data_IF_101044713799
#
_entry.id   IF_101044713799
#
_cell.length_a   1.000
_cell.length_b   1.000
_cell.length_c   1.000
_cell.angle_alpha   90.00
_cell.angle_beta   90.00
_cell.angle_gamma   90.00
#
_symmetry.space_group_name_H-M   'P 1'
#
loop_
_entity.id
_entity.type
_entity.pdbx_description
1 polymer ?
#
# COMPACT_ATOMS: atom_id res chain seq x y z
N UNK A 1 -6.07 -22.03 32.40
CA UNK A 1 -4.95 -22.64 31.23
C UNK A 1 -5.74 -23.31 29.86
N UNK A 2 -6.52 -23.56 29.58
CA UNK A 2 -7.23 -24.09 28.58
C UNK A 2 -7.60 -22.56 27.69
N UNK A 3 -8.38 -21.29 28.71
CA UNK A 3 -8.86 -20.31 27.86
C UNK A 3 -7.71 -19.50 26.97
N UNK A 4 -6.56 -19.50 28.36
CA UNK A 4 -5.64 -18.56 27.38
C UNK A 4 -4.64 -19.16 26.63
N UNK A 5 -4.91 -20.68 25.88
CA UNK A 5 -4.37 -21.14 25.05
C UNK A 5 -5.47 -20.97 23.77
N UNK A 6 -6.59 -21.12 23.97
CA UNK A 6 -7.82 -21.01 22.74
C UNK A 6 -7.70 -19.35 22.51
N UNK A 7 -7.60 -18.02 23.97
CA UNK A 7 -6.99 -17.16 23.24
C UNK A 7 -5.84 -16.52 22.22
N UNK A 8 -5.15 -17.18 22.42
CA UNK A 8 -3.77 -17.15 21.79
C UNK A 8 -4.21 -17.59 20.09
N UNK A 9 -4.78 -19.11 20.12
CA UNK A 9 -4.74 -19.56 18.73
C UNK A 9 -6.02 -18.43 18.19
N UNK A 10 -6.82 -17.55 18.69
CA UNK A 10 -7.81 -17.25 18.33
C UNK A 10 -7.40 -15.89 17.54
N UNK A 11 -6.28 -14.91 18.18
CA UNK A 11 -5.58 -14.16 17.59
C UNK A 11 -4.74 -14.88 16.85
N UNK A 12 -3.90 -15.24 16.49
CA UNK A 12 -2.56 -15.77 15.61
C UNK A 12 -3.50 -16.08 14.51
N UNK A 13 -4.75 -16.69 13.97
CA UNK A 13 -5.51 -16.88 13.08
C UNK A 13 -6.42 -15.74 12.25
N UNK A 14 -6.75 -15.09 13.12
CA UNK A 14 -7.17 -13.52 12.87
C UNK A 14 -5.83 -12.94 12.35
N UNK A 15 -4.95 -12.71 12.98
CA UNK A 15 -3.59 -12.06 12.12
C UNK A 15 -3.28 -13.11 10.70
N UNK A 16 -3.38 -13.98 10.71
CA UNK A 16 -2.86 -14.53 9.56
C UNK A 16 -4.18 -14.68 8.27
N UNK A 17 -5.56 -14.06 8.50
CA UNK A 17 -6.58 -14.09 7.74
C UNK A 17 -6.47 -12.28 7.37
N UNK A 18 -6.54 -11.61 8.32
CA UNK A 18 -5.72 -10.15 7.95
C UNK A 18 -4.64 -9.68 6.60
N UNK A 19 -3.41 -10.29 7.12
CA UNK A 19 -2.80 -10.28 6.27
C UNK A 19 -3.47 -10.72 5.12
N UNK A 20 -3.36 -12.46 4.75
CA UNK A 20 -3.94 -12.66 4.12
C UNK A 20 -4.88 -11.94 2.82
N UNK A 21 -5.97 -11.50 3.37
CA UNK A 21 -7.24 -10.80 3.27
C UNK A 21 -6.27 -9.30 1.92
N UNK A 22 -5.44 -8.45 3.20
CA UNK A 22 -4.79 -7.99 2.78
C UNK A 22 -3.90 -7.97 1.54
N UNK A 23 -3.19 -8.83 1.53
CA UNK A 23 -2.43 -9.22 0.91
C UNK A 23 -3.52 -9.06 -0.85
N UNK A 24 -3.98 -10.17 -0.64
CA UNK A 24 -5.45 -10.68 -1.46
C UNK A 24 -5.83 -9.58 -2.53
N UNK A 25 -6.60 -8.02 -1.73
CA UNK A 25 -6.89 -7.13 -1.93
C UNK A 25 -6.06 -6.21 -2.54
N UNK A 26 -5.04 -6.35 -2.23
CA UNK A 26 -3.83 -5.45 -3.10
C UNK A 26 -3.18 -6.23 -4.47
N UNK A 27 -3.06 -7.41 -4.51
CA UNK A 27 -2.80 -8.27 -5.84
C UNK A 27 -3.87 -8.41 -6.47
N UNK A 28 -5.36 -8.28 -6.38
CA UNK A 28 -6.41 -7.99 -7.36
C UNK A 28 -6.98 -6.81 -7.20
N UNK A 29 -6.90 -5.98 -6.50
CA UNK A 29 -6.77 -4.31 -6.87
C UNK A 29 -6.58 -4.11 -8.26
N UNK A 30 -5.30 -3.78 -8.88
CA UNK A 30 -4.91 -3.59 -9.99
C UNK A 30 -5.49 -4.27 -11.07
N UNK A 31 -5.91 -5.77 -11.24
CA UNK A 31 -6.64 -6.55 -12.33
C UNK A 31 -8.36 -6.33 -11.81
N UNK A 32 -8.62 -5.87 -11.34
CA UNK A 32 -10.18 -5.78 -10.81
C UNK A 32 -10.47 -4.68 -11.93
N UNK A 33 -9.67 -3.07 -11.10
CA UNK A 33 -9.53 -1.74 -11.97
C UNK A 33 -9.05 -1.88 -13.67
N UNK A 34 -8.06 -2.83 -14.08
CA UNK A 34 -8.40 -3.25 -15.13
C UNK A 34 -8.92 -3.73 -16.19
N UNK A 35 -9.54 -4.50 -15.70
CA UNK A 35 -10.65 -5.27 -16.42
C UNK A 35 -11.93 -4.86 -16.08
N UNK A 36 -12.30 -4.05 -15.22
CA UNK A 36 -13.56 -3.75 -14.60
C UNK A 36 -13.63 -2.26 -15.81
N UNK A 37 -12.82 -1.06 -16.06
CA UNK A 37 -12.58 -0.10 -17.00
C UNK A 37 -12.49 -1.08 -18.20
N UNK A 38 -12.04 -1.55 -18.83
CA UNK A 38 -12.02 -2.55 -20.11
C UNK A 38 -13.49 -2.72 -20.77
N UNK A 39 -14.08 -3.48 -19.47
CA UNK A 39 -15.33 -3.93 -19.96
C UNK A 39 -16.43 -3.43 -19.61
N UNK A 40 -16.75 -3.13 -18.72
CA UNK A 40 -17.57 -2.32 -18.18
C UNK A 40 -17.96 -0.71 -19.18
N UNK A 41 -17.04 -0.08 -18.84
CA UNK A 41 -16.66 1.60 -18.92
C UNK A 41 -16.16 1.77 -20.53
N UNK A 42 -15.42 0.85 -21.25
CA UNK A 42 -14.71 0.21 -22.52
C UNK A 42 -13.64 1.40 -22.35
N UNK A 43 -12.90 1.30 -21.45
CA UNK A 43 -12.05 2.98 -21.24
C UNK A 43 -10.41 1.96 -21.45
N UNK A 44 -9.57 2.74 -21.91
CA UNK A 44 -8.28 2.02 -21.48
C UNK A 44 -7.75 1.40 -20.46
N UNK A 45 -6.57 1.36 -20.80
CA UNK A 45 -5.16 1.17 -19.63
C UNK A 45 -4.93 2.57 -19.06
N UNK A 46 -5.35 3.11 -17.27
CA UNK A 46 -4.67 4.25 -16.91
C UNK A 46 -2.88 4.33 -16.73
N UNK A 47 -2.51 5.63 -16.64
CA UNK A 47 -1.11 5.63 -16.46
C UNK A 47 -1.04 4.69 -14.98
N UNK A 48 -1.83 5.28 -13.89
CA UNK A 48 -1.32 4.25 -12.76
C UNK A 48 -2.32 3.81 -12.22
N UNK A 49 -2.50 3.10 -11.21
CA UNK A 49 -3.50 2.32 -10.14
C UNK A 49 -4.55 3.75 -9.28
N UNK A 50 -3.96 5.01 -9.21
CA UNK A 50 -4.91 6.02 -8.75
C UNK A 50 -5.38 6.49 -9.18
N UNK A 51 -4.78 6.86 -11.21
CA UNK A 51 -5.65 7.47 -12.15
C UNK A 51 -6.93 6.80 -12.00
N UNK A 52 -7.24 5.48 -11.73
CA UNK A 52 -8.32 5.01 -11.90
C UNK A 52 -9.78 5.89 -11.30
N UNK A 53 -9.09 6.45 -10.17
CA UNK A 53 -10.37 7.55 -9.51
C UNK A 53 -11.12 8.08 -10.38
N UNK A 54 -10.52 8.79 -11.30
CA UNK A 54 -11.00 9.85 -12.37
C UNK A 54 -12.02 8.89 -13.53
N UNK A 55 -11.92 7.46 -13.24
CA UNK A 55 -12.73 6.53 -14.34
C UNK A 55 -13.81 6.07 -13.33
N UNK A 56 -14.77 5.15 -14.12
CA UNK A 56 -15.89 4.79 -13.73
C UNK A 56 -15.41 3.64 -12.91
N UNK A 57 -14.24 3.42 -12.71
CA UNK A 57 -13.36 2.72 -11.38
C UNK A 57 -13.49 3.27 -10.50
N UNK A 58 -13.29 4.28 -10.01
CA UNK A 58 -12.94 5.39 -8.98
C UNK A 58 -13.69 4.68 -7.77
N UNK A 59 -15.04 4.31 -7.51
CA UNK A 59 -15.63 4.25 -6.39
C UNK A 59 -15.23 3.01 -6.10
N UNK A 60 -14.80 1.72 -7.17
CA UNK A 60 -14.40 0.36 -6.40
C UNK A 60 -12.92 0.98 -5.95
N UNK A 61 -11.99 1.24 -6.86
CA UNK A 61 -10.46 1.83 -6.59
C UNK A 61 -10.52 2.55 -4.45
N UNK A 62 -11.62 3.53 -4.55
CA UNK A 62 -12.31 3.63 -3.42
C UNK A 62 -12.50 2.81 -2.17
N UNK A 63 -13.48 2.40 -2.42
CA UNK A 63 -13.85 1.05 -1.62
C UNK A 63 -13.22 0.14 -1.07
N UNK A 64 -11.89 -0.34 -2.37
CA UNK A 64 -11.18 -1.34 -1.76
C UNK A 64 -10.03 -0.38 -0.81
N UNK A 65 -10.18 0.35 -0.96
CA UNK A 65 -8.78 1.34 0.39
C UNK A 65 -9.48 1.27 1.21
N UNK A 66 -10.82 2.03 1.22
CA UNK A 66 -11.65 1.43 2.74
C UNK A 66 -11.50 0.25 3.52
N UNK A 67 -11.67 -0.60 2.86
CA UNK A 67 -11.67 -1.70 2.90
C UNK A 67 -10.00 -2.74 3.95
N UNK A 68 -9.03 -2.02 2.53
CA UNK A 68 -8.05 -2.29 3.65
C UNK A 68 -7.63 -1.57 4.38
N UNK A 69 -7.82 0.04 4.87
CA UNK A 69 -7.44 0.64 6.14
C UNK A 69 -8.24 0.06 7.32
N UNK A 70 -9.48 -0.45 7.07
CA UNK A 70 -10.55 -1.11 8.26
C UNK A 70 -9.74 -2.48 8.44
N UNK A 71 -9.33 -3.36 7.55
CA UNK A 71 -8.82 -4.08 7.63
C UNK A 71 -7.04 -3.91 8.54
N UNK A 72 -6.67 -3.03 8.18
CA UNK A 72 -5.26 -2.88 9.02
C UNK A 72 -5.27 -1.88 10.35
N UNK A 73 -6.81 -1.54 10.54
CA UNK A 73 -6.79 -0.60 11.52
C UNK A 73 -6.94 -2.04 12.94
N UNK A 74 -7.68 -2.85 12.57
CA UNK A 74 -8.26 -4.27 12.77
C UNK A 74 -7.13 -5.29 13.42
N UNK A 75 -6.10 -4.72 13.15
CA UNK A 75 -4.50 -5.63 12.95
C UNK A 75 -3.96 -5.09 14.62
N UNK A 76 -4.14 -6.29 15.16
CA UNK A 76 -3.23 -6.00 16.49
C UNK A 76 -1.75 -6.39 16.39
N UNK A 77 -1.09 -5.70 16.68
CA UNK A 77 0.58 -5.82 17.05
C UNK A 77 1.09 -7.18 17.63
N UNK A 78 2.18 -7.50 17.78
CA UNK A 78 2.73 -7.86 19.29
C UNK A 78 2.97 -7.08 20.17
N UNK A 79 3.38 -5.63 19.79
CA UNK A 79 3.52 -4.60 20.82
C UNK A 79 2.51 -3.32 20.43
N UNK A 80 2.11 -2.42 21.18
CA UNK A 80 1.24 -1.51 20.95
C UNK A 80 2.33 -0.42 19.95
N UNK A 81 3.65 -0.51 19.10
CA UNK A 81 3.82 0.49 18.37
C UNK A 81 3.52 -0.85 17.16
N UNK A 82 3.25 -1.60 17.27
CA UNK A 82 2.50 -2.87 15.80
C UNK A 82 1.18 -2.32 16.01
N UNK A 83 0.32 -1.73 17.22
CA UNK A 83 -0.71 -1.60 16.76
C UNK A 83 -0.98 0.09 16.41
N UNK A 84 -0.31 1.01 16.78
CA UNK A 84 -0.01 2.06 15.97
C UNK A 84 0.05 2.38 14.68
N UNK A 85 0.97 1.45 14.80
CA UNK A 85 1.70 1.78 12.70
C UNK A 85 -0.03 1.08 11.74
N UNK A 86 -0.40 0.21 12.79
CA UNK A 86 -1.46 -0.35 11.72
C UNK A 86 -2.53 0.81 11.60
N UNK A 87 -3.01 1.35 13.14
CA UNK A 87 -3.85 2.62 12.75
C UNK A 87 -3.44 3.58 11.88
N UNK A 88 -2.11 3.87 11.64
CA UNK A 88 -1.53 4.89 11.17
C UNK A 88 -1.63 4.53 9.67
N UNK A 89 -1.69 3.30 9.29
CA UNK A 89 -1.63 2.66 8.27
C UNK A 89 -3.37 2.76 7.13
N UNK A 90 -4.02 2.32 8.12
CA UNK A 90 -5.45 2.72 8.17
C UNK A 90 -5.41 4.74 7.74
N UNK A 91 -5.56 5.09 8.73
CA UNK A 91 -5.59 6.82 8.41
C UNK A 91 -5.05 7.22 7.00
N UNK A 92 -3.65 6.51 6.79
CA UNK A 92 -3.10 7.02 5.49
C UNK A 92 -3.97 6.41 4.40
N UNK A 93 -4.53 5.02 4.70
CA UNK A 93 -5.16 4.44 3.25
C UNK A 93 -6.90 4.39 3.22
N UNK A 94 -6.94 5.41 4.02
CA UNK A 94 -8.36 6.22 3.80
C UNK A 94 -8.29 8.00 3.53
N UNK A 95 -6.94 8.18 3.71
CA UNK A 95 -6.01 9.87 3.62
C UNK A 95 -6.44 9.56 1.71
N UNK A 96 -6.14 8.44 1.13
CA UNK A 96 -5.39 8.02 -0.54
C UNK A 96 -6.90 7.95 -1.00
N UNK A 97 -7.71 7.49 0.06
CA UNK A 97 -9.17 7.17 -0.61
C UNK A 97 -10.13 8.42 -0.99
N UNK A 98 -9.93 9.12 0.51
CA UNK A 98 -11.18 10.80 0.44
C UNK A 98 -10.29 11.84 -0.61
N UNK A 99 -8.71 11.91 -0.85
CA UNK A 99 -8.60 12.77 -1.28
C UNK A 99 -7.78 12.54 -2.63
N UNK A 100 -8.37 12.77 -4.22
CA UNK A 100 -8.19 12.70 -5.22
C UNK A 100 -6.80 13.01 -6.05
N UNK A 101 -6.53 11.91 -6.77
CA UNK A 101 -5.32 12.03 -7.40
C UNK A 101 -5.06 13.35 -8.40
N UNK A 102 -4.23 13.85 -8.43
CA UNK A 102 -4.32 14.99 -9.73
C UNK A 102 -4.65 14.61 -11.28
N UNK A 103 -5.56 15.03 -11.66
CA UNK A 103 -5.79 14.57 -12.92
C UNK A 103 -4.97 15.15 -13.88
N UNK A 104 -5.13 14.19 -15.17
CA UNK A 104 -3.99 14.43 -16.01
C UNK A 104 -4.18 15.64 -16.78
N UNK A 105 -5.79 16.21 -17.39
CA UNK A 105 -6.30 17.01 -18.17
C UNK A 105 -6.71 18.27 -17.22
N UNK A 106 -6.01 19.66 -17.68
CA UNK A 106 -6.09 20.57 -16.93
C UNK A 106 -6.78 21.19 -15.53
N UNK A 107 -5.76 19.89 -14.34
CA UNK A 107 -5.94 20.49 -13.21
C UNK A 107 -6.25 21.88 -12.73
N UNK A 108 -7.08 22.01 -11.72
CA UNK A 108 -7.43 23.16 -11.48
C UNK A 108 -6.14 23.59 -9.89
N UNK A 109 -5.89 24.51 -9.88
CA UNK A 109 -5.03 24.47 -8.15
C UNK A 109 -5.50 23.85 -6.94
N UNK A 110 -6.93 23.97 -6.82
CA UNK A 110 -7.83 23.12 -5.86
C UNK A 110 -7.14 21.37 -6.30
N UNK A 111 -7.43 21.01 -7.21
CA UNK A 111 -7.22 19.55 -8.13
C UNK A 111 -5.61 19.71 -7.66
N UNK A 112 -5.07 19.79 -7.86
CA UNK A 112 -3.07 20.21 -7.62
C UNK A 112 -3.09 19.57 -6.15
N UNK A 113 -3.82 20.55 -5.23
CA UNK A 113 -3.60 20.58 -4.37
C UNK A 113 -3.84 19.22 -3.29
N UNK A 114 -5.01 18.55 -3.58
CA UNK A 114 -5.87 17.32 -3.20
C UNK A 114 -4.61 16.36 -3.83
N UNK A 115 -4.16 16.40 -5.21
CA UNK A 115 -3.49 15.17 -5.80
C UNK A 115 -1.71 15.33 -4.60
N UNK A 116 -1.72 16.31 -4.23
CA UNK A 116 -0.17 15.99 -3.70
C UNK A 116 -0.63 15.73 -2.00
N UNK A 117 -1.64 15.63 -1.51
CA UNK A 117 -2.05 15.71 -0.21
C UNK A 117 -2.27 14.21 -0.64
N UNK A 118 -3.16 13.82 -1.64
CA UNK A 118 -2.88 12.50 -2.11
C UNK A 118 -1.62 11.49 -2.34
N UNK A 119 -0.57 12.33 -2.66
CA UNK A 119 0.62 11.55 -3.10
C UNK A 119 1.12 11.48 -1.47
N UNK A 120 0.85 12.29 -0.74
CA UNK A 120 1.54 12.42 1.01
C UNK A 120 1.15 11.38 1.60
N UNK A 121 -0.29 10.78 1.35
CA UNK A 121 -1.18 9.63 2.22
C UNK A 121 -0.64 8.67 1.56
N UNK A 122 0.01 8.06 0.49
CA UNK A 122 0.05 6.96 -0.67
C UNK A 122 1.71 6.97 -0.13
N UNK A 123 2.60 8.09 -0.28
CA UNK A 123 4.11 7.98 0.45
C UNK A 123 3.76 7.39 1.89
N UNK A 124 3.39 7.72 2.82
CA UNK A 124 3.43 7.88 3.86
C UNK A 124 2.79 6.04 4.21
N UNK A 125 1.70 5.74 3.53
CA UNK A 125 1.14 4.59 3.60
C UNK A 125 2.03 3.16 3.34
N UNK A 126 2.90 3.41 1.87
CA UNK A 126 3.72 2.91 1.18
C UNK A 126 4.91 2.39 2.71
N UNK A 127 5.23 3.86 3.00
CA UNK A 127 6.39 3.49 4.02
C UNK A 127 5.88 2.50 5.24
N UNK A 128 4.64 2.77 5.68
CA UNK A 128 4.02 1.62 6.62
C UNK A 128 4.03 0.61 6.25
N UNK A 129 3.76 -0.26 4.63
CA UNK A 129 4.12 -1.45 4.46
C UNK A 129 5.34 -1.81 4.27
N UNK A 130 6.24 -0.65 3.83
CA UNK A 130 7.73 -1.60 4.11
C UNK A 130 8.50 -1.42 5.40
N UNK A 131 8.01 -0.58 6.17
CA UNK A 131 8.10 -0.96 7.49
C UNK A 131 7.45 -2.05 8.13
N UNK A 132 6.65 -2.24 7.88
CA UNK A 132 5.76 -4.26 8.17
C UNK A 132 6.83 -5.36 7.67
N UNK A 133 6.39 -5.14 6.45
CA UNK A 133 7.35 -6.48 5.84
C UNK A 133 9.05 -6.44 5.94
N UNK A 134 10.09 -5.10 6.42
CA UNK A 134 11.10 -5.20 6.78
C UNK A 134 10.95 -5.51 8.72
N UNK A 135 10.12 -5.38 8.90
CA UNK A 135 10.64 -5.22 10.92
C UNK A 135 9.46 -6.11 11.26
N UNK A 136 8.16 -5.70 10.80
CA UNK A 136 7.36 -6.55 11.84
C UNK A 136 6.81 -8.08 11.63
N UNK A 137 6.60 -8.06 10.42
CA UNK A 137 6.77 -9.68 9.99
C UNK A 137 7.69 -10.30 10.14
N UNK A 138 8.84 -10.05 9.83
CA UNK A 138 10.23 -10.72 10.42
C UNK A 138 10.01 -11.07 11.63
N UNK A 139 10.17 -10.32 13.31
CA UNK A 139 9.72 -10.68 14.19
C UNK A 139 9.51 -12.01 14.55
N UNK A 140 10.82 -12.38 15.68
CA UNK A 140 9.96 -13.69 15.74
C UNK A 140 10.47 -13.71 17.30
N UNK A 141 9.66 -14.94 17.97
CA UNK A 141 9.61 -14.89 19.36
C UNK A 141 10.80 -14.54 20.22
N UNK A 142 11.46 -14.07 21.33
CA UNK A 142 12.51 -14.32 21.82
C UNK A 142 12.65 -15.95 22.65
N UNK A 143 14.10 -15.98 22.59
CA UNK A 143 14.07 -17.66 22.99
C UNK A 143 13.84 -19.01 21.55
N UNK A 144 13.26 -18.35 20.34
CA UNK A 144 13.21 -19.69 19.99
C UNK A 144 14.20 -19.17 18.05
N UNK A 145 14.62 -20.15 17.88
CA UNK A 145 15.21 -20.10 16.52
C UNK A 145 13.96 -19.76 15.34
N UNK A 146 14.30 -19.07 14.65
CA UNK A 146 13.56 -19.01 12.90
C UNK A 146 13.75 -20.63 12.63
N UNK A 147 12.71 -21.23 12.17
CA UNK A 147 12.68 -22.28 11.33
C UNK A 147 13.30 -22.05 10.13
N UNK A 148 13.31 -22.96 8.69
CA UNK A 148 13.70 -22.65 8.17
C UNK A 148 13.24 -22.16 7.09
N UNK A 149 11.64 -22.55 6.96
CA UNK A 149 10.29 -22.46 6.73
C UNK A 149 10.10 -20.40 6.76
N UNK A 150 10.27 -20.11 7.93
CA UNK A 150 10.28 -18.60 8.34
C UNK A 150 11.45 -17.75 7.84
N UNK A 151 13.00 -18.24 7.81
CA UNK A 151 13.79 -17.56 7.08
C UNK A 151 13.47 -17.51 5.58
N UNK A 152 12.89 -18.21 4.92
CA UNK A 152 12.70 -18.46 3.78
C UNK A 152 11.33 -17.22 3.75
N UNK A 153 10.64 -17.41 4.29
CA UNK A 153 9.51 -16.09 4.13
C UNK A 153 9.74 -14.54 4.73
N UNK A 154 10.94 -14.70 5.66
CA UNK A 154 11.61 -13.52 6.19
C UNK A 154 12.32 -12.76 4.73
N UNK A 155 13.03 -13.62 3.70
CA UNK A 155 14.32 -13.61 3.04
C UNK A 155 12.55 -12.63 1.82
N UNK A 156 11.83 -13.09 1.87
CA UNK A 156 10.75 -12.64 0.35
C UNK A 156 10.19 -11.18 1.33
N UNK A 157 9.55 -10.99 2.90
CA UNK A 157 9.46 -9.97 3.41
C UNK A 157 10.33 -8.73 3.00
N UNK A 158 11.88 -9.41 3.23
CA UNK A 158 12.93 -8.47 3.19
C UNK A 158 12.93 -7.72 1.79
N UNK A 159 13.27 -8.90 0.97
CA UNK A 159 13.32 -7.97 -0.54
C UNK A 159 12.07 -7.03 -1.01
N UNK A 160 10.85 -7.61 -0.78
CA UNK A 160 9.73 -6.96 -0.73
C UNK A 160 9.88 -5.31 -0.12
N UNK A 161 9.71 -5.30 1.13
CA UNK A 161 10.03 -4.31 1.46
C UNK A 161 11.37 -2.91 1.38
N UNK A 162 12.47 -3.77 0.82
CA UNK A 162 13.50 -3.19 0.10
C UNK A 162 12.95 -2.50 -1.13
N UNK A 163 12.63 -3.38 -2.48
CA UNK A 163 12.25 -2.61 -3.33
C UNK A 163 10.96 -1.83 -3.08
N UNK A 164 10.25 -1.95 -2.22
CA UNK A 164 9.05 -0.38 -1.91
C UNK A 164 10.11 0.80 -1.15
N UNK A 165 10.98 1.19 -0.50
CA UNK A 165 11.32 1.87 -0.08
C UNK A 165 12.38 2.39 -1.12
N UNK A 166 13.53 1.25 -1.97
CA UNK A 166 13.87 1.86 -3.01
C UNK A 166 13.54 2.55 -4.20
N UNK A 167 12.33 2.03 -4.97
CA UNK A 167 11.03 2.77 -5.21
C UNK A 167 10.47 4.12 -5.09
N UNK A 168 10.02 4.47 -3.84
CA UNK A 168 10.19 5.61 -3.11
C UNK A 168 11.76 6.58 -3.37
N UNK A 169 12.37 6.00 -2.74
CA UNK A 169 13.57 6.79 -3.02
C UNK A 169 13.89 7.08 -4.81
N UNK A 170 13.56 6.55 -5.55
CA UNK A 170 14.22 6.75 -6.67
C UNK A 170 13.08 7.74 -7.43
N UNK A 171 11.66 7.60 -6.84
CA UNK A 171 10.80 8.11 -7.07
C UNK A 171 11.20 10.13 -6.89
N UNK A 172 11.61 9.76 -5.65
CA UNK A 172 12.38 11.24 -4.76
C UNK A 172 13.61 11.63 -6.10
N UNK A 173 14.35 10.91 -5.95
CA UNK A 173 15.59 11.40 -6.73
C UNK A 173 15.38 11.57 -8.27
N UNK A 174 14.25 10.89 -9.13
CA UNK A 174 14.08 11.39 -9.76
C UNK A 174 13.17 12.89 -9.98
N UNK A 175 12.52 13.65 -9.13
CA UNK A 175 11.92 14.79 -9.00
C UNK A 175 12.86 15.78 -8.54
N UNK A 176 13.78 15.18 -8.00
CA UNK A 176 14.97 16.49 -7.72
C UNK A 176 16.03 16.79 -8.44
N UNK A 177 15.82 16.12 -9.88
CA UNK A 177 17.46 16.23 -10.54
C UNK A 177 16.77 17.25 -11.16
N UNK A 178 17.55 17.73 -11.98
CA UNK A 178 17.96 19.23 -12.75
C UNK A 178 17.22 18.97 -13.79
N UNK A 179 16.33 19.95 -14.64
CA UNK A 179 15.20 19.09 -15.74
C UNK A 179 15.90 19.27 -16.11
N UNK A 180 17.48 19.54 -17.04
CA UNK A 180 18.21 18.57 -17.88
C UNK A 180 18.48 17.49 -17.76
N UNK A 181 19.05 16.76 -16.61
CA UNK A 181 18.99 15.09 -16.46
C UNK A 181 17.63 14.15 -16.19
N UNK A 182 17.03 15.44 -16.30
CA UNK A 182 15.36 14.47 -15.46
C UNK A 182 14.49 14.38 -16.89
N UNK A 183 14.90 15.22 -18.33
CA UNK A 183 14.13 15.40 -19.28
C UNK A 183 14.42 14.34 -20.33
N UNK A 184 15.17 13.07 -20.30
CA UNK A 184 15.06 12.41 -20.93
C UNK A 184 14.97 11.26 -20.46
N UNK A 185 14.63 11.13 -19.11
CA UNK A 185 13.87 9.92 -17.85
C UNK A 185 12.40 10.49 -18.04
N UNK A 186 12.13 11.57 -18.08
CA UNK A 186 10.76 11.87 -18.70
C UNK A 186 9.90 11.20 -19.42
N UNK A 187 10.43 10.69 -20.98
CA UNK A 187 9.93 10.04 -21.87
C UNK A 187 9.55 8.78 -21.78
N UNK A 188 10.14 7.91 -20.90
CA UNK A 188 9.62 7.44 -20.36
C UNK A 188 8.41 6.90 -19.23
N UNK A 189 7.81 7.83 -18.91
CA UNK A 189 7.07 7.95 -17.89
C UNK A 189 7.55 7.10 -16.61
N UNK A 190 8.46 6.94 -16.11
CA UNK A 190 9.12 6.46 -15.02
C UNK A 190 8.38 6.12 -13.72
N UNK A 191 7.35 7.04 -13.30
CA UNK A 191 6.60 7.47 -12.63
C UNK A 191 5.26 7.67 -13.02
N UNK A 192 4.51 7.22 -12.93
CA UNK A 192 2.98 7.14 -14.25
C UNK A 192 2.15 8.13 -12.83
N UNK A 193 3.02 9.63 -12.50
CA UNK A 193 2.80 10.86 -12.11
C UNK A 193 1.82 11.72 -12.82
#
# INVERSE_FOLDING_TARGET
MIEALRSNNDLIISYFTLRKTLGLLGILLPFVLVFGNWIIFRDGLENSISSYYHTGMGDVFVGILFAMGLFLFSYKGYTRWDDYAGDLACLFAMGVALFPTTPENSPSDVARIFGQIHLAFAALLFLTFAYFALFLFTKTHPGREPTRRKRQRNLVYKACGAAIVLCIGLIVIVNLLPSEIASPIHVYKPVFL
#
